data_IF_434229849073
#
_entry.id   IF_434229849073
#
_cell.length_a   1.000
_cell.length_b   1.000
_cell.length_c   1.000
_cell.angle_alpha   90.00
_cell.angle_beta   90.00
_cell.angle_gamma   90.00
#
_symmetry.space_group_name_H-M   'P 1'
#
loop_
_entity.id
_entity.type
_entity.pdbx_description
1 polymer ?
#
# COMPACT_ATOMS: atom_id res chain seq x y z
N UNK A 1 -26.78 26.33 -4.22
CA UNK A 1 -25.93 25.03 -3.77
C UNK A 1 -27.56 24.20 -4.13
N UNK A 2 -26.67 23.32 -5.11
CA UNK A 2 -28.29 22.07 -5.17
C UNK A 2 -27.91 21.10 -4.05
N UNK A 3 -28.41 20.76 -3.86
CA UNK A 3 -27.93 19.50 -2.24
C UNK A 3 -27.84 18.06 -3.73
N UNK A 4 -27.02 17.57 -4.07
CA UNK A 4 -27.03 16.24 -4.64
C UNK A 4 -26.79 15.33 -3.23
N UNK A 5 -27.93 14.35 -2.83
CA UNK A 5 -27.72 13.21 -2.08
C UNK A 5 -26.88 12.23 -3.06
N UNK A 6 -26.11 11.94 -2.65
CA UNK A 6 -24.87 10.87 -2.74
C UNK A 6 -25.88 9.10 -3.07
N UNK A 7 -25.67 8.82 -4.53
CA UNK A 7 -26.41 7.40 -4.88
C UNK A 7 -25.75 6.40 -4.47
N UNK A 8 -24.78 6.20 -3.51
CA UNK A 8 -24.24 5.26 -3.28
C UNK A 8 -24.72 4.35 -2.80
N UNK A 9 -24.80 2.71 -3.30
CA UNK A 9 -26.03 2.01 -2.69
C UNK A 9 -27.21 2.29 -2.89
N UNK A 10 -27.52 2.98 -3.92
CA UNK A 10 -28.73 2.53 -4.63
C UNK A 10 -28.31 1.82 -5.90
N UNK A 11 -29.38 0.85 -5.95
CA UNK A 11 -28.98 0.17 -7.01
C UNK A 11 -28.61 -1.52 -6.87
N UNK A 12 -28.78 -2.12 -7.77
CA UNK A 12 -28.26 -3.75 -7.85
C UNK A 12 -26.56 -3.26 -7.80
N UNK A 13 -25.89 -4.30 -7.30
CA UNK A 13 -24.29 -4.08 -7.79
C UNK A 13 -24.27 -5.01 -8.91
N UNK A 14 -23.02 -4.81 -9.60
CA UNK A 14 -22.77 -5.99 -10.91
C UNK A 14 -21.65 -6.49 -10.71
N UNK A 15 -21.65 -7.76 -11.08
CA UNK A 15 -20.22 -8.80 -11.31
C UNK A 15 -19.93 -8.75 -12.98
N UNK A 16 -20.38 -7.18 -13.62
CA UNK A 16 -19.86 -7.14 -14.75
C UNK A 16 -18.71 -6.24 -14.66
N UNK A 17 -17.54 -7.05 -15.52
CA UNK A 17 -16.09 -5.97 -15.36
C UNK A 17 -15.80 -5.33 -16.06
N UNK A 18 -15.85 -3.67 -15.81
CA UNK A 18 -15.67 -2.54 -16.32
C UNK A 18 -14.07 -1.96 -16.70
N UNK A 19 -13.97 -1.17 -17.57
CA UNK A 19 -12.67 -1.00 -18.09
C UNK A 19 -12.67 0.65 -18.51
N UNK A 20 -11.69 1.32 -18.02
CA UNK A 20 -11.85 2.77 -17.73
C UNK A 20 -10.55 3.25 -18.17
N UNK A 21 -10.59 3.85 -19.36
CA UNK A 21 -9.64 4.28 -20.17
C UNK A 21 -9.02 6.00 -19.70
N UNK A 22 -8.40 6.53 -19.14
CA UNK A 22 -7.75 8.01 -19.19
C UNK A 22 -7.67 8.73 -19.87
N UNK A 23 -8.35 9.99 -20.44
CA UNK A 23 -7.96 10.50 -21.43
C UNK A 23 -6.84 11.33 -22.33
N UNK A 24 -5.80 10.91 -20.87
CA UNK A 24 -4.35 11.46 -21.25
C UNK A 24 -3.33 10.23 -21.65
N UNK A 25 -4.15 9.35 -20.86
CA UNK A 25 -3.29 7.69 -21.35
C UNK A 25 -3.81 7.01 -21.79
N UNK A 26 -4.48 6.97 -22.91
CA UNK A 26 -5.21 6.21 -24.09
C UNK A 26 -4.43 5.04 -24.73
N UNK A 27 -5.23 3.86 -24.57
CA UNK A 27 -4.62 2.37 -24.41
C UNK A 27 -4.14 1.35 -22.89
N UNK A 28 -4.02 2.38 -22.12
CA UNK A 28 -3.98 2.03 -20.51
C UNK A 28 -5.61 2.06 -20.04
N UNK A 29 -6.04 0.44 -19.85
CA UNK A 29 -7.04 0.18 -19.46
C UNK A 29 -6.91 -0.20 -18.07
N UNK A 30 -7.81 0.43 -16.46
CA UNK A 30 -7.85 0.48 -15.60
C UNK A 30 -9.58 -0.54 -14.90
N UNK A 31 -8.83 -1.46 -14.47
CA UNK A 31 -10.45 -2.57 -14.11
C UNK A 31 -10.95 -1.56 -12.87
N UNK A 32 -12.41 -1.68 -13.00
CA UNK A 32 -13.47 -0.88 -12.24
C UNK A 32 -14.74 -2.15 -11.90
N UNK A 33 -14.52 -2.21 -10.75
CA UNK A 33 -15.06 -3.38 -9.80
C UNK A 33 -16.33 -2.94 -9.01
N UNK A 34 -17.84 -3.28 -8.40
CA UNK A 34 -18.89 -2.48 -8.22
C UNK A 34 -19.11 -3.57 -7.03
N UNK A 35 -19.29 -3.41 -6.12
CA UNK A 35 -20.26 -4.10 -4.99
C UNK A 35 -21.28 -3.28 -3.96
N UNK A 36 -21.89 -4.11 -2.78
CA UNK A 36 -22.85 -3.15 -2.41
C UNK A 36 -22.28 -2.27 -1.53
N UNK A 37 -20.72 -1.58 -1.07
CA UNK A 37 -20.56 -0.36 -0.78
C UNK A 37 -19.99 0.44 -1.71
N UNK A 38 -20.01 -0.21 -3.09
CA UNK A 38 -19.56 0.94 -4.29
C UNK A 38 -18.62 0.69 -5.27
N UNK A 39 -18.31 1.89 -5.83
CA UNK A 39 -17.20 1.22 -7.30
C UNK A 39 -16.36 1.42 -6.65
N UNK A 40 -15.13 0.88 -7.10
CA UNK A 40 -13.63 1.13 -7.13
C UNK A 40 -12.98 1.24 -8.23
N UNK A 41 -12.42 2.09 -8.69
CA UNK A 41 -11.79 2.62 -10.02
C UNK A 41 -10.08 2.83 -9.83
N UNK A 42 -9.60 2.58 -8.65
CA UNK A 42 -8.24 2.69 -8.61
C UNK A 42 -7.67 1.94 -7.30
N UNK A 43 -6.67 1.14 -6.85
CA UNK A 43 -6.14 0.87 -5.53
C UNK A 43 -4.48 1.28 -5.86
N UNK A 44 -4.79 2.16 -5.18
CA UNK A 44 -3.42 2.74 -4.73
C UNK A 44 -2.44 1.65 -4.22
N UNK A 45 -1.10 1.73 -4.91
CA UNK A 45 0.11 0.52 -4.30
C UNK A 45 0.26 0.73 -2.74
N UNK A 46 0.71 0.51 -1.92
CA UNK A 46 1.10 1.39 -0.45
C UNK A 46 2.56 2.06 -0.79
N UNK A 47 2.09 2.69 0.43
CA UNK A 47 3.38 3.44 0.18
C UNK A 47 4.27 3.06 1.05
N UNK A 48 5.74 2.70 0.69
CA UNK A 48 7.26 2.18 1.45
C UNK A 48 8.59 3.17 1.36
N UNK A 49 8.66 3.62 2.56
CA UNK A 49 9.38 4.32 2.80
C UNK A 49 10.69 3.79 3.52
N UNK A 50 11.00 2.86 3.91
CA UNK A 50 12.09 1.58 4.51
C UNK A 50 13.16 2.13 4.02
N UNK A 51 13.49 1.88 2.24
CA UNK A 51 14.55 2.24 1.92
C UNK A 51 15.55 3.83 2.27
N UNK A 52 14.31 4.72 2.65
CA UNK A 52 14.83 6.01 2.50
C UNK A 52 14.78 6.46 4.01
N UNK A 53 14.97 5.83 5.20
CA UNK A 53 15.01 5.51 6.26
C UNK A 53 16.21 6.33 6.82
N UNK A 54 17.23 6.24 6.53
CA UNK A 54 18.52 6.63 6.58
C UNK A 54 18.38 8.53 6.56
N UNK A 55 18.08 8.38 4.90
CA UNK A 55 18.29 9.94 4.23
C UNK A 55 16.90 11.06 5.42
N UNK A 56 16.13 10.10 5.65
CA UNK A 56 14.86 10.74 6.40
C UNK A 56 15.10 11.38 8.18
N UNK A 57 16.06 9.90 8.51
CA UNK A 57 16.95 10.64 9.52
C UNK A 57 17.57 11.93 9.52
N UNK A 58 18.97 12.11 8.55
CA UNK A 58 19.68 13.23 8.25
C UNK A 58 18.79 14.42 7.77
N UNK A 59 17.70 13.77 7.50
CA UNK A 59 16.97 15.57 7.22
C UNK A 59 16.22 15.73 8.68
N UNK A 60 16.04 15.12 10.08
CA UNK A 60 15.61 15.52 11.03
C UNK A 60 13.91 15.29 10.65
N UNK A 61 14.28 13.88 10.34
CA UNK A 61 12.31 13.36 10.83
C UNK A 61 12.57 12.80 11.90
N UNK A 62 11.76 12.81 13.17
CA UNK A 62 11.74 12.78 14.20
C UNK A 62 10.76 11.20 14.42
N UNK A 63 9.95 11.17 13.88
CA UNK A 63 8.88 10.10 14.12
C UNK A 63 8.44 9.52 12.36
N UNK A 64 8.31 8.03 12.17
CA UNK A 64 7.60 7.38 10.89
C UNK A 64 6.51 6.94 11.65
N UNK A 65 5.06 7.17 10.58
CA UNK A 65 3.49 6.20 10.97
C UNK A 65 3.46 5.40 9.62
N UNK A 66 2.98 4.22 10.65
CA UNK A 66 2.84 3.10 9.98
C UNK A 66 1.09 2.83 10.03
N UNK A 67 0.29 2.95 8.57
CA UNK A 67 -0.72 2.69 8.33
C UNK A 67 -1.34 1.61 8.49
N UNK A 68 -1.92 0.99 8.98
CA UNK A 68 -2.43 -0.38 9.63
C UNK A 68 -4.02 -0.80 10.01
N UNK A 69 -4.83 0.54 9.77
CA UNK A 69 -6.35 0.12 10.10
C UNK A 69 -6.65 -1.04 9.32
N UNK A 70 -6.89 -1.69 8.22
CA UNK A 70 -7.07 -2.48 7.70
C UNK A 70 -6.53 -3.57 7.72
N UNK A 71 -4.73 -3.48 8.67
CA UNK A 71 -4.07 -5.21 8.27
C UNK A 71 -4.13 -5.83 9.64
N UNK A 72 -3.98 -7.07 9.66
CA UNK A 72 -4.05 -7.54 10.33
C UNK A 72 -2.47 -7.37 11.74
N UNK A 73 -2.97 -7.70 12.74
CA UNK A 73 -1.71 -7.49 13.95
C UNK A 73 -0.64 -8.11 13.16
N UNK A 74 -0.37 -9.16 13.08
CA UNK A 74 0.64 -10.02 12.30
C UNK A 74 1.88 -8.84 11.54
N UNK A 75 0.63 -8.37 10.35
CA UNK A 75 0.95 -6.83 9.70
C UNK A 75 1.90 -5.91 10.50
N UNK A 76 1.31 -5.39 11.29
CA UNK A 76 1.53 -4.29 12.23
C UNK A 76 2.60 -4.39 13.04
N UNK A 77 2.70 -5.59 14.28
CA UNK A 77 4.04 -6.53 14.53
C UNK A 77 5.70 -6.23 13.66
N UNK A 78 4.68 -6.64 12.58
CA UNK A 78 6.12 -7.21 11.44
C UNK A 78 6.61 -6.14 11.04
N UNK A 79 6.13 -5.38 10.47
CA UNK A 79 5.64 -3.75 9.69
C UNK A 79 7.08 -3.07 11.01
N UNK A 80 6.29 -2.86 12.38
CA UNK A 80 6.92 -2.34 13.12
C UNK A 80 8.59 -2.71 13.59
N UNK A 81 8.39 -4.24 13.29
CA UNK A 81 10.35 -4.44 14.27
C UNK A 81 11.09 -4.14 12.49
N UNK A 82 10.56 -4.02 11.77
CA UNK A 82 11.60 -4.16 10.40
C UNK A 82 11.65 -2.81 10.38
N UNK A 83 10.69 -1.71 10.57
CA UNK A 83 11.14 -0.27 11.04
C UNK A 83 11.68 0.10 11.74
N UNK A 84 11.60 -0.25 12.99
CA UNK A 84 12.42 -0.40 13.78
C UNK A 84 14.29 -0.39 13.72
N UNK A 85 14.44 -2.06 13.00
CA UNK A 85 15.75 -2.13 12.65
C UNK A 85 16.05 -1.31 11.86
N UNK A 86 15.56 -0.58 10.62
CA UNK A 86 16.11 0.33 10.00
C UNK A 86 15.89 1.40 10.53
N UNK A 87 15.42 1.89 11.50
CA UNK A 87 16.30 3.09 12.31
C UNK A 87 17.29 2.98 13.10
N UNK A 88 17.14 1.85 13.97
CA UNK A 88 18.48 1.50 14.82
C UNK A 88 19.60 1.36 14.14
N UNK A 89 19.85 0.80 13.03
CA UNK A 89 21.12 0.56 11.87
C UNK A 89 21.36 2.05 11.26
N UNK A 90 20.69 2.82 10.69
CA UNK A 90 20.61 4.13 10.44
C UNK A 90 20.98 4.95 11.75
N UNK A 91 20.95 5.32 12.88
CA UNK A 91 20.95 5.72 13.69
C UNK A 91 22.81 5.61 14.66
N UNK A 92 22.80 3.89 14.16
CA UNK A 92 24.51 3.61 14.29
C UNK A 92 25.35 3.67 12.94
N UNK A 93 24.41 4.55 11.81
CA UNK A 93 25.71 4.73 10.40
C UNK A 93 25.85 3.73 10.15
N UNK A 94 24.98 2.10 10.14
CA UNK A 94 24.61 1.11 9.06
C UNK A 94 24.88 1.24 7.84
N UNK A 95 25.17 0.80 7.15
CA UNK A 95 24.07 0.43 5.72
C UNK A 95 23.16 0.16 5.55
N UNK A 96 21.96 0.54 4.89
CA UNK A 96 20.63 0.01 4.52
C UNK A 96 21.06 -1.74 4.60
N UNK A 97 19.95 -2.61 5.44
CA UNK A 97 19.96 -3.83 4.98
C UNK A 97 19.21 -4.25 3.94
N UNK A 98 19.47 -4.67 3.16
CA UNK A 98 18.63 -5.47 2.10
C UNK A 98 17.22 -6.41 2.43
N UNK A 99 17.82 -7.59 3.26
CA UNK A 99 16.68 -8.34 3.60
C UNK A 99 15.69 -7.42 4.09
N UNK A 100 15.53 -6.60 4.46
CA UNK A 100 14.21 -5.73 5.16
C UNK A 100 13.12 -5.46 3.95
N UNK A 101 13.62 -5.51 2.86
CA UNK A 101 12.49 -5.14 1.46
C UNK A 101 12.01 -6.73 1.63
N UNK A 102 12.59 -7.66 1.99
CA UNK A 102 12.01 -8.92 1.39
C UNK A 102 11.25 -9.24 2.39
N UNK A 103 11.30 -9.13 3.69
CA UNK A 103 10.43 -9.11 5.01
C UNK A 103 9.24 -8.31 4.81
N UNK A 104 9.24 -7.52 3.79
CA UNK A 104 8.11 -6.54 3.98
C UNK A 104 7.32 -7.18 2.35
N UNK A 105 7.96 -7.45 1.86
CA UNK A 105 7.39 -8.04 0.16
C UNK A 105 6.71 -9.50 1.04
N UNK A 106 7.36 -10.10 1.75
CA UNK A 106 6.25 -11.66 2.36
C UNK A 106 5.05 -11.13 2.83
N UNK A 107 4.58 -10.00 3.23
CA UNK A 107 3.34 -9.30 4.34
C UNK A 107 2.45 -8.80 2.89
N UNK A 108 0.82 -8.80 3.62
CA UNK A 108 -0.33 -9.08 2.91
C UNK A 108 0.06 -6.94 2.38
N UNK A 109 0.16 -6.81 0.68
CA UNK A 109 0.03 -5.56 0.25
C UNK A 109 -0.34 -5.48 -1.00
N UNK A 110 -0.47 -4.28 -1.53
CA UNK A 110 -1.30 -4.43 -2.98
C UNK A 110 0.03 -3.76 -4.32
N UNK A 111 1.16 -4.38 -4.04
CA UNK A 111 2.47 -3.80 -4.69
C UNK A 111 2.77 -2.24 -4.09
N UNK A 112 4.12 -2.30 -3.82
CA UNK A 112 5.06 -0.97 -3.25
C UNK A 112 5.06 0.17 -4.30
N UNK A 113 5.30 1.49 -3.79
CA UNK A 113 5.39 2.52 -4.52
C UNK A 113 6.18 3.25 -3.09
N UNK A 114 7.69 4.39 -3.86
CA UNK A 114 8.00 4.84 -2.73
C UNK A 114 7.47 6.58 -3.34
N UNK A 115 6.58 6.56 -3.67
CA UNK A 115 5.08 8.01 -4.21
C UNK A 115 6.72 9.11 -4.39
N UNK A 116 6.47 10.40 -3.64
CA UNK A 116 6.93 11.54 -4.35
C UNK A 116 8.39 11.35 -3.10
N UNK A 117 9.23 10.03 -2.74
CA UNK A 117 10.40 10.44 -1.68
C UNK A 117 11.21 9.59 -2.65
N UNK A 118 11.29 9.65 -3.96
CA UNK A 118 12.50 9.40 -5.47
C UNK A 118 11.85 10.73 -6.42
N UNK A 119 12.61 11.43 -6.94
CA UNK A 119 12.18 12.37 -7.71
C UNK A 119 12.22 11.29 -8.82
N UNK A 120 11.15 11.69 -9.63
CA UNK A 120 11.38 10.86 -11.18
C UNK A 120 11.31 9.38 -10.98
N UNK A 121 10.56 8.99 -10.56
CA UNK A 121 9.89 7.47 -11.09
C UNK A 121 8.76 7.32 -12.24
N UNK A 122 8.95 6.89 -13.05
CA UNK A 122 7.81 6.42 -14.16
C UNK A 122 7.27 5.64 -13.71
N UNK A 123 7.45 4.76 -12.53
CA UNK A 123 6.98 3.71 -12.15
C UNK A 123 5.50 3.73 -12.12
N UNK A 124 4.45 3.06 -12.57
CA UNK A 124 2.82 3.12 -12.21
C UNK A 124 2.71 3.01 -10.70
N UNK A 125 2.11 4.08 -9.96
CA UNK A 125 1.88 4.35 -8.96
C UNK A 125 0.28 3.24 -8.49
N UNK A 126 -0.40 2.75 -9.19
CA UNK A 126 -1.62 2.26 -9.22
C UNK A 126 -1.21 0.85 -9.30
N UNK A 127 -1.74 -0.05 -8.62
CA UNK A 127 -2.08 -1.10 -9.11
C UNK A 127 -3.64 -1.38 -10.08
N UNK A 128 -3.86 -1.94 -10.96
CA UNK A 128 -4.59 -1.75 -12.36
C UNK A 128 -4.98 -3.40 -12.23
N UNK A 129 -4.42 -4.98 -11.76
CA UNK A 129 -4.65 -6.02 -11.70
C UNK A 129 -5.58 -6.44 -10.81
N UNK A 130 -5.45 -6.53 -9.15
CA UNK A 130 -5.74 -6.73 -8.58
C UNK A 130 -6.41 -5.56 -7.63
N UNK A 131 -7.50 -5.52 -6.64
CA UNK A 131 -8.06 -4.43 -5.65
C UNK A 131 -7.78 -5.07 -4.09
N UNK A 132 -7.34 -5.91 -4.04
CA UNK A 132 -6.95 -6.71 -2.33
C UNK A 132 -5.61 -6.96 -2.34
N UNK A 133 -4.92 -6.84 -1.06
CA UNK A 133 -3.69 -7.16 -0.90
C UNK A 133 -3.24 -8.77 -0.79
N UNK A 134 -2.15 -9.35 -1.51
CA UNK A 134 -2.00 -10.38 -1.64
C UNK A 134 -0.48 -10.82 -1.05
N UNK A 135 -0.71 -11.75 -0.37
CA UNK A 135 0.62 -12.09 0.21
C UNK A 135 1.05 -13.54 -0.28
N UNK A 136 2.19 -14.03 -1.07
CA UNK A 136 2.70 -15.20 -1.90
C UNK A 136 3.62 -15.77 -1.30
N UNK A 137 4.28 -15.26 0.07
CA UNK A 137 5.22 -16.21 0.72
C UNK A 137 4.59 -16.40 2.29
N UNK A 138 3.94 -15.60 2.52
CA UNK A 138 3.62 -15.85 3.90
C UNK A 138 1.99 -15.09 4.58
N UNK A 139 2.09 -16.30 4.98
CA UNK A 139 0.32 -16.42 5.84
C UNK A 139 -0.10 -16.45 7.13
N UNK A 140 -0.44 -15.31 7.75
CA UNK A 140 -1.10 -15.72 9.19
C UNK A 140 -1.95 -16.29 9.27
N UNK A 141 -1.95 -17.91 9.86
CA UNK A 141 -2.32 -19.16 10.18
C UNK A 141 -3.43 -18.96 11.66
N UNK A 142 -2.48 -18.16 12.59
CA UNK A 142 -3.47 -17.85 13.84
C UNK A 142 -2.44 -17.62 15.12
N UNK A 143 -3.63 -17.36 16.32
CA UNK A 143 -2.51 -17.06 17.45
C UNK A 143 -3.22 -18.08 18.55
N UNK A 144 -2.63 -18.36 19.75
CA UNK A 144 -2.04 -18.80 20.65
C UNK A 144 -2.81 -17.59 21.99
N UNK A 145 -4.23 -17.70 22.18
CA UNK A 145 -3.99 -16.92 23.46
C UNK A 145 -3.77 -18.08 24.90
N UNK A 146 -3.03 -17.40 25.80
CA UNK A 146 -2.54 -18.30 26.84
C UNK A 146 -3.13 -17.35 28.04
#
# INVERSE_FOLDING_TARGET
MQNVEPTLGIGAPTDKVFMIEEAQRPGEYMTAFEDEHGTYIMNSKDLRAIAHVERLTKMGVHSLKIEGRTKSFYYCARTAQVYRKAIDDAAAGKPFDTSLLETLEGLAHRGYTEGFLRRHTHDDYQNYEYGYSVSDRQQFVGEFYR
#
